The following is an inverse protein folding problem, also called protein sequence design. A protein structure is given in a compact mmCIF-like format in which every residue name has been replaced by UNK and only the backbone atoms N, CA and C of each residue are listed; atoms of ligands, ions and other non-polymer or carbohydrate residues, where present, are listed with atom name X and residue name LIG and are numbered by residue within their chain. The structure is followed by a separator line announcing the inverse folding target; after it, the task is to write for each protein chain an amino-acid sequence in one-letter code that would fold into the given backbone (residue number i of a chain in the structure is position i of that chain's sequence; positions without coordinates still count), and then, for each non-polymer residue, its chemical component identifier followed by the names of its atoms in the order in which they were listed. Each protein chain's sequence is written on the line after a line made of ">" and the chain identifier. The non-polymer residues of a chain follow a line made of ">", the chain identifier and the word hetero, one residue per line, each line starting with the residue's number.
data_IF_778474907829
#
_entry.id   IF_778474907829
#
_cell.length_a   1.000
_cell.length_b   1.000
_cell.length_c   1.000
_cell.angle_alpha   90.00
_cell.angle_beta   90.00
_cell.angle_gamma   90.00
#
_symmetry.space_group_name_H-M   'P 1'
#
loop_
_entity.id
_entity.type
_entity.pdbx_description
1 polymer ?
#
# COMPACT_ATOMS: atom_id res chain seq x y z
N UNK A 1 -4.58 3.97 -8.34
CA UNK A 1 -4.27 4.77 -7.27
C UNK A 1 -2.67 5.35 -6.42
N UNK A 2 -1.93 3.47 -7.03
CA UNK A 2 -0.31 3.96 -6.48
C UNK A 2 0.12 4.66 -7.09
N UNK A 3 0.24 4.47 -8.85
CA UNK A 3 1.22 5.63 -9.36
C UNK A 3 0.68 7.13 -9.53
N UNK A 4 -0.54 7.09 -9.19
CA UNK A 4 -0.72 9.16 -9.10
C UNK A 4 -0.03 9.04 -7.64
N UNK A 5 -0.04 8.15 -6.54
CA UNK A 5 0.79 8.89 -5.50
C UNK A 5 2.38 8.91 -5.67
N UNK A 6 2.62 8.14 -6.24
CA UNK A 6 4.04 8.16 -6.84
C UNK A 6 4.48 9.79 -7.80
N UNK A 7 3.14 9.76 -8.33
CA UNK A 7 3.94 10.95 -9.40
C UNK A 7 3.71 12.63 -8.31
N UNK A 8 2.20 12.54 -7.06
CA UNK A 8 2.44 13.79 -6.42
C UNK A 8 3.71 13.44 -5.50
N UNK A 9 4.13 12.64 -4.95
CA UNK A 9 5.49 12.59 -3.71
C UNK A 9 6.48 12.96 -4.87
N UNK A 10 6.61 12.86 -6.66
CA UNK A 10 7.56 13.43 -7.36
C UNK A 10 8.57 12.52 -7.37
N UNK A 11 9.70 12.17 -8.41
CA UNK A 11 10.90 12.24 -8.14
C UNK A 11 12.24 12.39 -7.17
N UNK A 12 11.29 13.51 -6.29
CA UNK A 12 12.62 14.43 -5.35
C UNK A 12 11.81 14.13 -3.79
N UNK A 13 12.44 12.82 -3.26
CA UNK A 13 12.24 12.66 -2.24
C UNK A 13 12.64 13.96 -1.02
N UNK A 14 13.73 14.73 -1.61
CA UNK A 14 13.72 15.79 -0.47
C UNK A 14 12.79 16.51 -0.22
N UNK A 15 11.32 16.31 -1.08
CA UNK A 15 9.97 17.30 -0.88
C UNK A 15 9.61 16.91 0.19
N UNK A 16 9.99 15.58 0.29
CA UNK A 16 8.84 14.84 1.33
C UNK A 16 9.75 14.89 3.00
N UNK A 17 9.91 16.04 3.16
CA UNK A 17 10.77 15.95 5.01
C UNK A 17 9.82 15.75 5.58
N UNK A 18 8.57 15.11 5.94
CA UNK A 18 7.64 14.26 7.30
C UNK A 18 6.54 13.69 6.60
N UNK A 19 6.38 13.16 7.54
CA UNK A 19 4.68 12.90 7.10
C UNK A 19 3.98 13.82 7.56
N UNK A 20 4.00 14.99 8.27
CA UNK A 20 3.18 16.07 8.20
C UNK A 20 2.99 16.36 6.49
N UNK A 21 4.19 16.92 6.72
CA UNK A 21 4.30 17.84 4.77
C UNK A 21 3.53 16.56 3.58
N UNK A 22 3.78 15.26 4.09
CA UNK A 22 3.17 14.33 2.68
C UNK A 22 1.37 14.66 2.79
N UNK A 23 1.09 14.53 3.98
CA UNK A 23 -0.16 14.77 4.66
C UNK A 23 -0.82 15.62 4.16
N UNK A 24 -0.37 17.04 4.11
CA UNK A 24 -0.82 18.52 3.82
C UNK A 24 -0.73 18.32 2.18
N UNK A 25 0.63 17.84 1.60
CA UNK A 25 0.32 17.67 0.33
C UNK A 25 -0.66 17.17 -0.10
N UNK A 26 -1.24 15.53 0.18
CA UNK A 26 -2.23 14.89 -0.32
C UNK A 26 -3.80 15.55 0.00
N UNK A 27 -3.56 16.89 0.43
CA UNK A 27 -4.83 17.17 1.57
C UNK A 27 -5.74 16.46 2.51
N UNK A 28 -4.53 15.87 3.08
CA UNK A 28 -4.69 14.87 4.75
C UNK A 28 -4.82 15.66 6.14
N UNK A 29 -4.10 16.66 5.82
CA UNK A 29 -3.40 17.25 6.82
C UNK A 29 -5.17 17.71 7.66
N UNK A 30 -5.32 17.25 9.60
CA UNK A 30 -6.36 17.87 10.36
C UNK A 30 -5.90 19.41 10.07
N UNK A 31 -6.87 20.08 9.56
CA UNK A 31 -7.01 21.48 9.86
C UNK A 31 -7.85 21.65 11.31
N UNK A 32 -7.20 22.86 12.17
CA UNK A 32 -8.28 22.64 13.22
C UNK A 32 -9.14 23.97 12.85
N UNK A 33 -10.49 23.99 13.49
CA UNK A 33 -11.19 24.81 13.10
C UNK A 33 -12.26 24.81 14.56
N UNK A 34 -11.69 25.47 15.79
CA UNK A 34 -12.46 25.22 16.83
C UNK A 34 -12.57 26.50 17.45
N UNK A 35 -13.41 26.59 17.44
CA UNK A 35 -14.49 27.57 18.00
C UNK A 35 -15.48 27.47 19.91
N UNK A 36 -14.60 27.59 20.66
CA UNK A 36 -14.94 27.37 22.03
C UNK A 36 -14.75 26.03 22.52
N UNK A 37 -15.82 25.44 23.17
CA UNK A 37 -16.44 23.98 23.38
C UNK A 37 -15.99 23.31 22.06
N UNK A 38 -16.10 23.06 20.74
CA UNK A 38 -16.29 22.33 19.83
C UNK A 38 -15.07 22.35 18.75
N UNK A 39 -14.23 21.57 19.00
CA UNK A 39 -13.04 20.86 18.05
C UNK A 39 -13.60 20.07 17.07
N UNK A 40 -13.49 21.09 15.58
CA UNK A 40 -13.76 20.34 14.68
C UNK A 40 -12.76 20.47 13.91
N UNK A 41 -12.38 18.95 12.73
CA UNK A 41 -11.65 19.26 11.88
C UNK A 41 -12.07 18.99 10.58
N UNK A 42 -12.30 19.83 9.83
CA UNK A 42 -12.81 20.55 8.92
C UNK A 42 -11.81 20.11 7.24
N UNK A 43 -12.54 19.67 6.24
CA UNK A 43 -11.38 18.70 4.87
C UNK A 43 -10.66 19.74 4.69
N UNK A 44 -9.18 19.60 4.74
CA UNK A 44 -8.58 20.19 3.91
C UNK A 44 -8.30 20.95 2.38
N UNK A 45 -9.02 22.02 2.04
CA UNK A 45 -8.72 22.37 0.57
C UNK A 45 -7.77 21.99 -0.47
N UNK A 46 -6.44 22.27 0.48
CA UNK A 46 -5.11 22.73 0.09
C UNK A 46 -4.80 21.29 -0.79
N UNK A 47 -3.40 21.05 -1.10
CA UNK A 47 -2.83 19.98 -1.50
C UNK A 47 -3.48 19.61 -3.37
N UNK A 48 -2.75 18.47 -3.33
CA UNK A 48 -2.97 17.77 -4.76
C UNK A 48 -4.53 16.90 -4.45
N UNK A 49 -5.65 17.12 -5.62
CA UNK A 49 -6.69 16.88 -5.24
C UNK A 49 -6.49 14.80 -6.14
N UNK A 50 -5.49 15.15 -6.87
CA UNK A 50 -6.11 13.57 -7.65
C UNK A 50 -5.28 12.65 -6.42
N UNK A 51 -4.38 13.05 -5.67
CA UNK A 51 -3.62 12.52 -4.48
C UNK A 51 -4.62 12.31 -3.48
N UNK A 52 -5.48 13.02 -3.11
CA UNK A 52 -6.59 12.96 -2.38
C UNK A 52 -8.10 12.11 -2.57
N UNK A 53 -8.35 12.07 -3.77
CA UNK A 53 -8.93 11.02 -4.60
C UNK A 53 -8.30 9.79 -4.56
N UNK A 54 -7.15 9.71 -5.18
CA UNK A 54 -6.47 8.40 -4.75
C UNK A 54 -6.66 7.30 -3.76
N UNK A 55 -6.02 8.28 -2.70
CA UNK A 55 -6.23 8.00 -0.90
C UNK A 55 -7.73 7.83 -0.64
N UNK A 56 -8.57 8.36 -1.19
CA UNK A 56 -10.25 8.40 -0.97
C UNK A 56 -10.61 6.82 -1.56
N UNK A 57 -10.15 6.63 -3.04
CA UNK A 57 -10.77 5.51 -3.26
C UNK A 57 -9.79 4.67 -2.71
N UNK A 58 -8.74 3.75 -2.23
CA UNK A 58 -8.23 3.45 -1.28
C UNK A 58 -8.72 3.15 0.02
N UNK A 59 -9.13 3.99 0.28
CA UNK A 59 -9.91 4.33 1.88
C UNK A 59 -11.32 3.78 1.57
N UNK A 60 -12.22 3.90 0.76
CA UNK A 60 -13.47 3.13 0.06
C UNK A 60 -13.44 1.24 -0.15
N UNK A 61 -11.99 1.11 -0.52
CA UNK A 61 -11.36 -0.06 -1.23
C UNK A 61 -11.19 -1.18 0.31
N UNK A 62 -10.30 -0.69 1.35
CA UNK A 62 -9.98 -1.40 2.79
C UNK A 62 -11.40 -1.06 3.56
N UNK A 63 -12.14 -0.39 3.27
CA UNK A 63 -13.39 -0.55 4.24
C UNK A 63 -14.45 -1.38 4.16
N UNK A 64 -14.74 -1.99 2.81
CA UNK A 64 -15.48 -3.14 2.24
C UNK A 64 -14.29 -4.27 1.93
N UNK A 65 -13.49 -4.24 2.06
CA UNK A 65 -12.91 -5.32 1.40
C UNK A 65 -11.83 -5.39 2.40
N UNK A 66 -10.89 -4.98 3.63
CA UNK A 66 -9.71 -5.20 4.64
C UNK A 66 -10.71 -5.13 6.03
N UNK A 67 -10.10 -6.43 6.93
CA UNK A 67 -10.77 -7.24 7.55
C UNK A 67 -10.34 -6.06 8.99
N UNK A 68 -8.81 -5.84 8.75
CA UNK A 68 -8.43 -5.34 9.82
C UNK A 68 -9.38 -3.62 10.08
N UNK A 69 -9.34 -2.94 8.56
CA UNK A 69 -10.49 -1.65 8.77
C UNK A 69 -11.93 -1.75 8.61
N UNK A 70 -12.45 -2.88 8.02
CA UNK A 70 -13.75 -3.37 8.72
C UNK A 70 -14.36 -2.96 10.24
N UNK A 71 -13.12 -3.61 11.22
CA UNK A 71 -13.02 -3.83 12.11
C UNK A 71 -12.98 -2.38 13.17
N UNK A 72 -11.72 -1.69 12.30
CA UNK A 72 -11.70 -0.37 12.61
C UNK A 72 -13.23 0.46 12.43
N UNK A 73 -13.50 0.27 11.39
CA UNK A 73 -14.84 1.30 11.14
C UNK A 73 -16.21 1.03 12.15
N UNK A 74 -16.73 -0.41 11.91
CA UNK A 74 -17.53 -0.74 13.33
C UNK A 74 -16.75 0.29 14.37
N UNK A 75 -15.83 -0.56 15.40
CA UNK A 75 -15.05 0.31 16.58
C UNK A 75 -15.52 2.36 16.35
N UNK A 76 -15.03 2.41 15.47
CA UNK A 76 -15.87 3.98 15.13
C UNK A 76 -17.29 4.76 15.01
N UNK A 77 -18.05 3.59 14.23
CA UNK A 77 -19.57 4.18 14.43
C UNK A 77 -19.87 3.75 15.90
N UNK A 78 -19.37 2.64 16.32
CA UNK A 78 -20.09 2.56 18.16
C UNK A 78 -19.20 3.76 18.68
N UNK A 79 -18.66 4.66 18.73
CA UNK A 79 -18.47 5.86 19.19
C UNK A 79 -19.07 6.83 18.93
N UNK A 80 -19.59 6.83 17.90
CA UNK A 80 -20.79 7.65 17.42
C UNK A 80 -20.37 8.68 16.34
N UNK A 81 -19.44 8.55 15.37
CA UNK A 81 -18.83 8.88 14.56
C UNK A 81 -19.48 8.58 12.84
N UNK A 82 -19.64 9.55 12.42
CA UNK A 82 -20.21 9.32 10.99
C UNK A 82 -19.20 8.64 10.29
N UNK A 83 -19.51 8.43 8.87
CA UNK A 83 -18.14 7.49 7.96
C UNK A 83 -17.87 8.84 7.22
N UNK A 84 -18.05 9.98 7.31
CA UNK A 84 -17.53 11.09 6.76
C UNK A 84 -16.01 11.86 7.25
N UNK A 85 -16.26 11.61 8.56
CA UNK A 85 -14.84 11.13 9.52
C UNK A 85 -13.98 10.37 9.61
N UNK A 86 -14.58 9.37 10.00
CA UNK A 86 -14.13 7.95 9.50
C UNK A 86 -13.25 7.87 8.65
N UNK A 87 -13.30 8.53 7.17
CA UNK A 87 -12.91 8.39 6.13
C UNK A 87 -11.79 9.49 5.95
N UNK A 88 -11.76 10.38 6.70
CA UNK A 88 -10.81 11.12 6.89
C UNK A 88 -10.09 10.58 7.97
N UNK A 89 -10.23 10.08 9.25
CA UNK A 89 -9.16 9.20 9.75
C UNK A 89 -8.43 8.15 8.61
N UNK A 90 -9.18 7.66 8.18
CA UNK A 90 -8.64 6.20 7.02
C UNK A 90 -7.55 6.72 6.15
N UNK A 91 -8.13 8.20 5.67
CA UNK A 91 -6.97 8.34 4.66
C UNK A 91 -5.52 9.12 5.16
N UNK A 92 -6.01 9.73 6.28
CA UNK A 92 -3.94 10.26 7.15
C UNK A 92 -3.61 9.10 7.45
N UNK A 93 -4.27 7.87 8.07
CA UNK A 93 -3.58 6.39 8.74
C UNK A 93 -3.09 5.87 6.79
N UNK A 94 -3.59 5.98 5.80
CA UNK A 94 -3.26 5.32 4.50
C UNK A 94 -2.04 6.32 4.23
N UNK A 95 -2.01 7.47 3.84
CA UNK A 95 -1.16 8.20 3.53
C UNK A 95 0.22 8.38 4.77
N UNK A 96 -0.18 8.09 6.00
CA UNK A 96 1.20 7.76 6.90
C UNK A 96 1.74 6.19 6.38
N UNK A 97 1.12 5.22 6.29
CA UNK A 97 1.47 3.60 5.94
C UNK A 97 2.63 4.33 4.46
N UNK A 98 1.83 5.38 3.56
CA UNK A 98 2.35 5.31 2.21
C UNK A 98 3.58 6.11 2.50
N UNK A 99 4.05 7.23 3.23
CA UNK A 99 4.96 8.39 3.34
C UNK A 99 5.89 6.90 3.93
N UNK A 100 5.75 5.92 4.70
CA UNK A 100 6.43 5.07 5.32
C UNK A 100 7.31 4.26 4.29
N UNK A 101 6.46 3.82 3.43
CA UNK A 101 6.75 2.82 2.44
C UNK A 101 7.27 3.72 1.48
N UNK A 102 7.70 4.87 1.30
CA UNK A 102 8.25 5.99 -0.28
C UNK A 102 9.39 6.48 0.82
N UNK A 103 9.31 6.18 2.03
CA UNK A 103 10.86 6.88 2.60
C UNK A 103 11.68 5.97 3.38
N UNK A 104 11.48 5.08 3.53
CA UNK A 104 11.80 4.12 4.12
C UNK A 104 12.85 2.87 3.39
N UNK A 105 12.30 3.02 1.74
CA UNK A 105 12.94 2.40 0.69
C UNK A 105 12.63 0.95 0.77
N UNK A 106 11.67 0.21 0.71
CA UNK A 106 10.68 -0.82 0.50
C UNK A 106 11.49 -1.41 -0.79
N UNK A 107 12.88 -1.64 -0.57
CA UNK A 107 13.87 -2.97 -1.05
C UNK A 107 12.89 -3.87 -1.55
N UNK A 108 12.50 -3.93 -2.45
CA UNK A 108 11.57 -4.89 -2.77
C UNK A 108 12.19 -6.34 -3.48
N UNK A 109 12.16 -7.05 -2.26
CA UNK A 109 12.57 -8.37 -2.30
C UNK A 109 13.61 -8.43 -3.80
N UNK A 110 15.04 -8.84 -3.45
CA UNK A 110 15.48 -9.32 -4.93
C UNK A 110 14.89 -10.53 -5.34
N UNK A 111 14.30 -10.53 -6.68
CA UNK A 111 13.97 -11.86 -7.28
C UNK A 111 14.84 -12.28 -8.23
N UNK A 112 16.10 -11.55 -8.03
CA UNK A 112 16.88 -12.30 -9.79
C UNK A 112 17.83 -13.11 -9.05
N UNK A 113 17.60 -14.06 -8.36
CA UNK A 113 17.75 -15.65 -7.83
C UNK A 113 17.10 -16.61 -8.33
N UNK A 114 15.98 -16.36 -8.07
CA UNK A 114 14.83 -17.29 -8.24
C UNK A 114 14.83 -18.27 -9.51
N UNK A 115 15.25 -17.66 -10.72
CA UNK A 115 15.54 -18.24 -12.01
C UNK A 115 16.67 -18.93 -12.84
N UNK A 116 17.42 -18.17 -12.03
CA UNK A 116 18.77 -18.71 -11.94
C UNK A 116 18.95 -20.22 -10.83
N UNK A 117 18.38 -20.29 -9.66
CA UNK A 117 18.08 -21.56 -8.76
C UNK A 117 17.32 -22.64 -9.57
N UNK A 118 16.53 -22.09 -10.31
CA UNK A 118 15.61 -23.12 -10.88
C UNK A 118 16.17 -23.80 -11.91
N UNK A 119 16.83 -23.17 -12.70
CA UNK A 119 17.54 -23.56 -13.76
C UNK A 119 18.50 -23.96 -13.53
N UNK A 120 19.79 -24.09 -12.30
CA UNK A 120 20.59 -24.91 -11.93
C UNK A 120 20.40 -26.06 -11.55
N UNK A 121 18.88 -26.32 -10.93
CA UNK A 121 18.55 -27.25 -10.74
C UNK A 121 17.94 -28.23 -11.83
N UNK A 122 17.64 -28.02 -13.37
CA UNK A 122 17.26 -28.32 -14.74
C UNK A 122 15.79 -28.60 -14.17
N UNK A 123 15.34 -27.62 -13.09
CA UNK A 123 13.64 -27.79 -13.35
C UNK A 123 12.72 -26.62 -14.19
N UNK A 124 11.74 -27.42 -14.88
CA UNK A 124 11.17 -26.71 -16.19
C UNK A 124 10.32 -25.34 -15.31
N UNK A 125 9.80 -24.73 -15.80
CA UNK A 125 9.07 -23.40 -15.42
C UNK A 125 7.58 -24.32 -15.26
N UNK A 126 7.22 -25.00 -15.87
CA UNK A 126 5.83 -25.81 -16.01
C UNK A 126 5.33 -26.86 -14.45
N UNK A 127 7.13 -27.74 -14.32
CA UNK A 127 7.32 -28.28 -12.82
C UNK A 127 7.12 -27.62 -11.86
N UNK A 128 7.79 -26.56 -12.02
CA UNK A 128 7.98 -25.85 -10.76
C UNK A 128 6.56 -25.09 -10.34
N UNK A 129 5.39 -24.31 -11.61
CA UNK A 129 4.74 -24.15 -11.04
C UNK A 129 3.51 -25.35 -10.40
N UNK A 130 3.87 -26.11 -11.24
CA UNK A 130 2.90 -27.37 -10.62
C UNK A 130 3.57 -27.81 -9.31
N UNK A 131 4.19 -27.48 -8.66
CA UNK A 131 5.29 -27.48 -7.55
C UNK A 131 4.34 -26.40 -6.52
N UNK A 132 4.59 -25.46 -6.75
CA UNK A 132 3.73 -24.23 -6.42
C UNK A 132 2.16 -24.41 -6.21
N UNK A 133 1.17 -25.00 -6.87
CA UNK A 133 0.34 -24.67 -7.26
C UNK A 133 -0.44 -23.86 -7.38
N UNK A 134 0.49 -23.08 -8.76
CA UNK A 134 -0.13 -21.96 -9.06
C UNK A 134 -0.04 -21.79 -10.60
N UNK A 135 -0.61 -20.78 -11.20
CA UNK A 135 -0.50 -20.75 -12.96
C UNK A 135 1.29 -20.80 -13.50
N UNK A 136 1.87 -21.41 -14.69
CA UNK A 136 3.19 -20.69 -15.54
C UNK A 136 3.37 -19.08 -15.28
N UNK A 137 2.61 -18.47 -16.02
CA UNK A 137 2.55 -17.14 -16.10
C UNK A 137 2.64 -16.28 -14.77
N UNK A 138 1.68 -16.47 -13.79
CA UNK A 138 2.08 -15.93 -12.55
C UNK A 138 3.42 -16.18 -11.79
N UNK A 139 3.87 -17.82 -12.00
CA UNK A 139 5.22 -17.97 -11.38
C UNK A 139 6.18 -16.95 -12.12
N UNK A 140 6.15 -17.71 -13.72
CA UNK A 140 6.85 -16.33 -14.60
C UNK A 140 7.10 -14.83 -14.46
N UNK A 141 6.37 -14.38 -14.17
CA UNK A 141 5.58 -12.74 -13.53
C UNK A 141 6.61 -12.33 -12.51
N UNK A 142 6.63 -13.82 -11.51
CA UNK A 142 7.15 -13.24 -10.02
C UNK A 142 8.76 -13.62 -10.42
N UNK A 143 9.38 -14.50 -11.02
CA UNK A 143 10.78 -15.20 -11.57
C UNK A 143 11.16 -13.18 -12.19
N UNK A 144 10.32 -12.90 -13.37
CA UNK A 144 10.75 -11.54 -14.04
C UNK A 144 10.62 -10.14 -13.00
N UNK A 145 10.17 -10.59 -12.10
CA UNK A 145 9.87 -9.20 -10.83
C UNK A 145 8.72 -8.17 -11.83
N UNK A 146 8.12 -8.43 -12.78
CA UNK A 146 7.24 -7.47 -13.33
C UNK A 146 5.90 -7.95 -12.85
N UNK A 147 5.45 -8.32 -12.08
CA UNK A 147 3.81 -8.03 -10.85
C UNK A 147 4.48 -9.85 -10.05
N UNK A 148 5.51 -9.05 -8.91
CA UNK A 148 6.01 -10.16 -8.20
C UNK A 148 4.26 -10.39 -7.35
N UNK A 149 4.31 -11.49 -6.97
CA UNK A 149 3.68 -12.17 -5.62
C UNK A 149 4.81 -12.57 -4.53
N UNK A 150 4.77 -11.29 -3.57
CA UNK A 150 6.41 -12.18 -2.87
C UNK A 150 5.95 -13.34 -1.95
N UNK A 151 4.97 -13.57 -1.79
CA UNK A 151 4.20 -14.79 -0.56
C UNK A 151 4.64 -16.29 -1.36
N UNK A 152 4.33 -15.86 -2.59
CA UNK A 152 4.74 -16.84 -3.49
C UNK A 152 6.71 -16.97 -3.93
N UNK A 153 7.06 -15.82 -4.14
CA UNK A 153 8.39 -15.80 -3.96
C UNK A 153 9.10 -16.84 -3.42
N UNK A 154 8.67 -16.30 -1.58
CA UNK A 154 9.23 -16.77 -0.35
C UNK A 154 9.04 -18.01 -0.36
N UNK A 155 8.01 -18.33 -0.55
CA UNK A 155 7.45 -20.30 -0.91
C UNK A 155 8.00 -21.44 -1.63
N UNK A 156 8.34 -20.00 -2.89
CA UNK A 156 9.16 -20.95 -3.91
C UNK A 156 10.77 -20.97 -4.17
N UNK A 157 11.30 -19.91 -3.24
CA UNK A 157 12.25 -19.66 -2.75
C UNK A 157 12.93 -21.03 -1.86
N UNK A 158 11.84 -21.29 -0.75
CA UNK A 158 12.45 -22.17 0.40
C UNK A 158 11.85 -23.57 -0.65
N UNK A 159 11.01 -23.79 -1.56
CA UNK A 159 10.89 -25.25 -2.22
C UNK A 159 12.11 -25.50 -2.79
N UNK A 160 12.88 -24.05 -3.76
CA UNK A 160 13.65 -24.46 -4.36
C UNK A 160 15.27 -24.83 -3.43
N UNK A 161 15.18 -24.39 -2.50
CA UNK A 161 16.28 -24.78 -1.55
C UNK A 161 16.19 -26.45 -0.93
N UNK A 162 15.02 -26.73 -0.81
CA UNK A 162 14.47 -28.42 -0.59
C UNK A 162 15.08 -29.42 -1.38
N UNK A 163 14.88 -28.65 -2.45
CA UNK A 163 14.37 -29.71 -3.56
C UNK A 163 15.92 -29.84 -4.54
#
# INVERSE_FOLDING_TARGET
>A
SAAQLLITAGANPDRLRSEASFAALCGTAPVPASSGKTTRYPLSRGGDRQANRALHTIALVRMSSHARTREFVRTQRAKGRNDAEIRRILKRAIAREIFKSLTRGLAAPDLDDLRPARQAKNITLTAAAAAMDTYISKLARTELGTYPDYELAQRYRTWLTAA
#
